data_IF_112909862132
#
_entry.id   IF_112909862132
#
_cell.length_a   1.000
_cell.length_b   1.000
_cell.length_c   1.000
_cell.angle_alpha   90.00
_cell.angle_beta   90.00
_cell.angle_gamma   90.00
#
_symmetry.space_group_name_H-M   'P 1'
#
loop_
_entity.id
_entity.type
_entity.pdbx_description
1 polymer ?
#
# COMPACT_ATOMS: atom_id res chain seq x y z
N UNK A 1 2.27 20.22 16.58
CA UNK A 1 2.06 18.58 17.05
C UNK A 1 3.16 18.17 16.13
N UNK A 2 4.10 17.29 16.88
CA UNK A 2 4.89 16.66 16.67
C UNK A 2 4.22 15.06 15.44
N UNK A 3 5.11 14.83 14.70
CA UNK A 3 4.62 14.29 13.17
C UNK A 3 4.29 12.87 13.72
N UNK A 4 3.67 12.17 14.75
CA UNK A 4 3.53 11.04 15.28
C UNK A 4 1.75 10.77 15.99
N UNK A 5 1.37 12.02 16.55
CA UNK A 5 0.41 12.00 17.48
C UNK A 5 -1.22 11.97 16.40
N UNK A 6 -0.96 11.62 15.22
CA UNK A 6 -2.36 11.83 14.55
C UNK A 6 -2.54 10.23 14.49
N UNK A 7 -1.05 9.22 14.16
CA UNK A 7 -1.56 7.64 14.21
C UNK A 7 -1.37 6.85 15.38
N UNK A 8 -1.42 7.68 16.34
CA UNK A 8 -0.53 7.57 18.07
C UNK A 8 0.64 6.74 18.00
N UNK A 9 1.86 6.65 17.49
CA UNK A 9 2.90 6.22 16.83
C UNK A 9 3.70 6.63 17.83
N UNK A 10 4.55 5.64 18.33
CA UNK A 10 5.96 5.91 19.02
C UNK A 10 7.24 6.95 18.52
N UNK A 11 7.88 7.03 18.88
CA UNK A 11 8.96 7.75 18.20
C UNK A 11 9.72 7.24 17.18
N UNK A 12 9.93 5.67 17.46
CA UNK A 12 10.73 4.49 16.93
C UNK A 12 9.65 4.00 15.15
N UNK A 13 8.58 4.76 15.26
CA UNK A 13 8.21 4.54 13.70
C UNK A 13 8.89 5.13 12.91
N UNK A 14 8.14 4.64 11.44
CA UNK A 14 8.81 4.99 10.01
C UNK A 14 8.20 6.67 10.18
N UNK A 15 8.94 7.50 9.89
CA UNK A 15 8.26 8.69 9.16
C UNK A 15 7.48 8.88 7.79
N UNK A 16 8.13 8.04 7.00
CA UNK A 16 7.35 7.59 5.80
C UNK A 16 5.90 7.29 5.69
N UNK A 17 5.44 6.99 6.52
CA UNK A 17 3.94 6.70 6.72
C UNK A 17 3.11 7.68 6.55
N UNK A 18 3.60 9.15 7.44
CA UNK A 18 2.79 10.48 7.05
C UNK A 18 2.89 10.68 5.44
N UNK A 19 3.89 10.51 4.87
CA UNK A 19 3.90 11.12 3.84
C UNK A 19 3.29 10.74 2.34
N UNK A 20 3.47 9.15 2.14
CA UNK A 20 2.91 8.41 1.29
C UNK A 20 1.52 8.80 1.42
N UNK A 21 0.57 8.46 -0.16
CA UNK A 21 -0.75 8.98 0.23
C UNK A 21 -1.84 7.91 0.92
N UNK A 22 -3.05 8.10 1.22
CA UNK A 22 -3.94 7.30 1.83
C UNK A 22 -4.24 5.81 1.07
N UNK A 23 -4.13 5.70 0.05
CA UNK A 23 -4.45 5.01 -0.86
C UNK A 23 -3.35 3.87 -0.65
N UNK A 24 -2.38 3.99 -0.48
CA UNK A 24 -0.80 3.30 0.08
C UNK A 24 -0.31 2.53 1.39
N UNK A 25 -1.95 3.47 2.32
CA UNK A 25 -1.65 3.07 3.32
C UNK A 25 -0.47 4.52 4.76
N UNK A 26 -0.58 5.64 3.84
CA UNK A 26 -0.10 6.89 4.72
C UNK A 26 -0.98 7.75 4.76
N UNK A 27 -0.82 8.87 5.48
CA UNK A 27 -1.38 10.17 5.95
C UNK A 27 -1.81 10.95 4.67
N UNK A 28 -0.72 11.23 3.84
CA UNK A 28 -0.52 11.52 2.42
C UNK A 28 -0.46 13.56 3.05
N UNK A 29 0.20 13.43 3.75
CA UNK A 29 0.65 14.62 4.59
C UNK A 29 2.21 14.84 4.21
N UNK A 30 2.67 15.39 2.76
CA UNK A 30 4.57 15.42 2.38
C UNK A 30 5.04 16.43 3.33
N UNK A 31 5.90 16.30 3.22
CA UNK A 31 7.06 17.46 4.25
C UNK A 31 6.91 18.86 3.41
N UNK A 32 6.46 19.88 4.57
CA UNK A 32 6.60 21.35 3.66
C UNK A 32 7.74 22.06 3.48
N UNK A 33 9.01 21.37 3.49
CA UNK A 33 10.30 21.38 3.11
C UNK A 33 10.21 21.37 1.96
N UNK A 34 9.40 20.37 1.10
CA UNK A 34 9.37 19.55 0.19
C UNK A 34 8.54 20.17 -0.85
N UNK A 35 7.23 20.64 -0.50
CA UNK A 35 6.24 21.27 -0.90
C UNK A 35 6.60 22.41 -1.50
N UNK A 36 7.43 22.85 -0.36
CA UNK A 36 8.22 24.59 -1.15
C UNK A 36 9.36 24.71 -2.09
N UNK A 37 9.96 23.38 -2.46
CA UNK A 37 10.75 23.33 -3.09
C UNK A 37 9.96 22.70 -5.22
N UNK A 38 8.50 21.87 -4.34
CA UNK A 38 8.00 21.81 -5.79
C UNK A 38 7.69 22.83 -5.95
N UNK A 39 6.85 23.86 -5.24
CA UNK A 39 6.26 25.37 -5.35
C UNK A 39 7.33 26.39 -6.13
N UNK A 40 8.60 26.24 -5.86
CA UNK A 40 9.51 27.09 -6.50
C UNK A 40 10.00 26.47 -7.97
N UNK A 41 10.19 24.79 -8.14
CA UNK A 41 10.38 24.72 -9.19
C UNK A 41 9.28 24.79 -10.20
N UNK A 42 7.58 24.48 -9.64
CA UNK A 42 6.75 24.99 -10.93
C UNK A 42 6.66 26.18 -10.76
N UNK A 43 6.77 26.90 -9.93
CA UNK A 43 6.70 28.99 -10.24
C UNK A 43 7.95 29.39 -11.62
N UNK A 44 8.88 28.82 -11.31
CA UNK A 44 10.42 28.56 -12.85
C UNK A 44 9.44 28.43 -13.41
N UNK A 45 8.92 27.25 -13.98
CA UNK A 45 8.90 26.68 -14.86
C UNK A 45 7.66 27.57 -15.89
N UNK A 46 6.68 27.80 -14.86
CA UNK A 46 5.75 28.30 -15.30
C UNK A 46 5.75 29.73 -15.98
N UNK A 47 6.65 30.95 -15.85
CA UNK A 47 6.96 31.75 -16.49
C UNK A 47 8.34 31.53 -17.21
N UNK A 48 8.78 30.97 -17.47
CA UNK A 48 9.23 30.23 -18.80
C UNK A 48 8.82 29.11 -19.86
N UNK A 49 7.69 29.00 -19.48
CA UNK A 49 6.21 28.57 -20.52
C UNK A 49 5.13 29.12 -20.37
N UNK A 50 5.16 30.34 -20.45
CA UNK A 50 3.89 31.22 -19.95
C UNK A 50 3.64 31.56 -21.61
N UNK A 51 1.97 31.15 -22.12
CA UNK A 51 2.07 31.61 -23.34
C UNK A 51 2.20 33.04 -23.84
N UNK A 52 2.31 33.95 -23.10
CA UNK A 52 2.50 35.68 -23.01
C UNK A 52 3.98 35.68 -23.53
N UNK A 53 4.39 36.19 -25.08
CA UNK A 53 5.88 36.62 -25.63
C UNK A 53 6.34 37.22 -24.24
N UNK A 54 5.41 38.56 -24.09
CA UNK A 54 6.50 39.55 -23.09
C UNK A 54 6.89 38.91 -21.99
N UNK A 55 5.74 37.82 -21.39
CA UNK A 55 6.55 37.78 -19.72
C UNK A 55 7.07 36.55 -20.42
N UNK A 56 7.82 35.50 -21.26
CA UNK A 56 8.69 34.94 -21.56
C UNK A 56 9.86 35.90 -22.15
N UNK A 57 9.73 36.78 -22.43
CA UNK A 57 10.86 37.93 -22.87
C UNK A 57 11.90 38.18 -21.47
N UNK A 58 10.60 38.63 -20.54
CA UNK A 58 11.06 39.09 -19.49
C UNK A 58 11.77 37.94 -18.60
N UNK A 59 10.95 37.03 -18.51
CA UNK A 59 11.47 35.37 -17.93
C UNK A 59 12.99 35.15 -18.38
N UNK A 60 13.09 34.98 -19.65
CA UNK A 60 14.39 35.01 -19.48
C UNK A 60 15.78 35.63 -19.96
N UNK A 61 15.37 36.84 -19.86
CA UNK A 61 16.10 37.51 -20.00
C UNK A 61 16.51 37.87 -18.23
N UNK A 62 15.52 37.83 -17.11
CA UNK A 62 15.80 37.29 -15.94
C UNK A 62 16.92 36.29 -15.04
N UNK A 63 16.41 35.40 -16.25
CA UNK A 63 17.42 34.00 -15.98
C UNK A 63 18.56 34.20 -16.08
N UNK A 64 19.03 34.85 -17.58
CA UNK A 64 20.19 34.97 -18.47
C UNK A 64 20.93 35.76 -16.84
N UNK A 65 20.45 37.42 -16.63
CA UNK A 65 20.56 37.72 -15.30
C UNK A 65 21.44 37.15 -14.15
N UNK A 66 20.92 35.96 -13.96
CA UNK A 66 21.00 35.43 -12.41
C UNK A 66 21.42 34.07 -12.79
N UNK A 67 21.69 33.73 -14.22
CA UNK A 67 22.61 32.67 -13.94
C UNK A 67 24.22 33.40 -14.36
N UNK A 68 24.32 34.11 -15.55
CA UNK A 68 25.77 34.86 -15.69
C UNK A 68 26.66 34.86 -14.78
N UNK A 69 26.26 35.55 -13.51
CA UNK A 69 27.55 35.31 -12.52
C UNK A 69 27.82 34.09 -12.54
N UNK A 70 27.12 33.32 -12.07
CA UNK A 70 27.15 32.09 -11.17
C UNK A 70 27.55 31.15 -11.95
N UNK A 71 27.97 31.00 -13.64
CA UNK A 71 28.27 30.41 -15.14
C UNK A 71 29.44 30.87 -15.44
N UNK A 72 29.80 32.31 -14.94
CA UNK A 72 30.96 32.85 -15.12
C UNK A 72 30.93 33.16 -16.71
N UNK A 73 29.69 33.51 -17.20
CA UNK A 73 29.19 33.69 -18.72
C UNK A 73 28.46 34.94 -19.41
N UNK A 74 29.09 35.32 -20.00
CA UNK A 74 27.64 36.95 -20.04
C UNK A 74 26.89 36.99 -20.61
N UNK A 75 26.86 35.83 -21.74
CA UNK A 75 25.59 35.26 -22.31
C UNK A 75 25.38 33.68 -22.10
N UNK A 76 25.29 33.24 -21.42
CA UNK A 76 24.68 31.92 -20.94
C UNK A 76 23.93 31.08 -22.01
N UNK A 77 24.65 29.96 -22.61
CA UNK A 77 23.14 29.24 -24.09
C UNK A 77 22.35 28.71 -22.80
N UNK A 78 21.44 28.16 -23.77
CA UNK A 78 20.26 27.32 -23.36
C UNK A 78 20.63 25.83 -22.66
N UNK A 79 21.66 25.40 -23.08
CA UNK A 79 21.98 24.21 -22.44
C UNK A 79 22.74 24.23 -20.90
N UNK A 80 23.35 25.54 -20.65
CA UNK A 80 24.18 26.03 -19.45
C UNK A 80 23.21 26.52 -18.70
N UNK A 81 22.14 27.12 -19.13
CA UNK A 81 20.97 28.00 -18.20
C UNK A 81 19.84 26.15 -17.75
N UNK A 82 19.67 25.29 -18.43
CA UNK A 82 19.43 24.21 -17.78
C UNK A 82 20.07 23.37 -17.25
N UNK A 83 21.43 23.16 -17.33
CA UNK A 83 22.35 23.06 -15.82
C UNK A 83 22.15 23.68 -14.99
N UNK A 84 22.28 25.01 -14.95
CA UNK A 84 21.94 25.96 -14.26
C UNK A 84 20.57 25.59 -13.19
N UNK A 85 19.18 25.52 -13.60
CA UNK A 85 18.33 25.09 -13.23
C UNK A 85 18.16 23.89 -12.47
N UNK A 86 18.67 22.79 -12.89
CA UNK A 86 19.20 21.64 -12.78
C UNK A 86 19.93 21.59 -11.47
N UNK A 87 20.22 22.54 -10.97
CA UNK A 87 21.21 22.31 -9.86
C UNK A 87 22.72 21.40 -9.80
N UNK A 88 23.24 21.99 -11.80
CA UNK A 88 24.26 21.16 -11.33
C UNK A 88 25.77 21.97 -11.16
N UNK A 89 26.59 21.42 -10.61
CA UNK A 89 27.65 21.87 -9.53
C UNK A 89 28.41 23.47 -10.28
N UNK A 90 27.77 24.13 -9.42
CA UNK A 90 28.02 25.98 -9.81
C UNK A 90 28.76 26.41 -8.04
N UNK A 91 29.58 26.80 -8.17
CA UNK A 91 29.64 28.02 -6.69
C UNK A 91 28.24 27.91 -5.72
N UNK A 92 28.36 28.18 -4.73
CA UNK A 92 27.57 28.41 -3.70
C UNK A 92 27.29 30.28 -3.64
N UNK A 93 27.04 30.77 -4.63
CA UNK A 93 26.94 32.27 -4.63
C UNK A 93 26.42 32.90 -3.86
N UNK A 94 26.30 33.40 -2.52
CA UNK A 94 25.50 33.93 -1.59
C UNK A 94 25.14 35.97 -2.42
N UNK A 95 23.84 35.44 -3.30
CA UNK A 95 23.17 36.74 -3.68
C UNK A 95 21.51 36.43 -3.27
N UNK A 96 20.86 37.92 -3.76
CA UNK A 96 19.48 38.30 -3.39
C UNK A 96 18.74 36.73 -3.95
N UNK A 97 17.33 36.48 -3.11
CA UNK A 97 16.75 35.08 -3.12
C UNK A 97 16.09 35.66 -4.96
N UNK A 98 16.23 34.73 -5.85
CA UNK A 98 15.44 35.46 -6.92
C UNK A 98 14.62 33.81 -7.01
N UNK A 99 13.56 33.60 -8.16
CA UNK A 99 12.62 32.89 -8.27
C UNK A 99 13.47 31.50 -8.87
N UNK A 100 15.13 32.25 -9.83
CA UNK A 100 15.75 30.97 -10.92
C UNK A 100 16.45 30.48 -9.57
N UNK A 101 17.24 31.28 -8.87
CA UNK A 101 18.24 31.12 -7.49
C UNK A 101 17.03 30.11 -6.46
N UNK A 102 16.17 30.33 -6.03
CA UNK A 102 15.00 29.23 -5.48
C UNK A 102 15.15 28.09 -5.96
N UNK A 103 14.28 27.91 -7.88
CA UNK A 103 14.36 26.82 -8.05
C UNK A 103 15.80 25.94 -8.48
N UNK A 104 16.95 26.45 -8.94
CA UNK A 104 17.97 25.87 -8.76
C UNK A 104 18.61 25.16 -7.13
N UNK A 105 18.19 25.69 -6.28
CA UNK A 105 18.22 25.14 -4.80
C UNK A 105 17.32 24.38 -4.36
N UNK A 106 16.02 24.24 -5.07
CA UNK A 106 15.30 23.15 -4.84
C UNK A 106 15.32 22.07 -5.94
N UNK A 107 16.00 22.05 -6.85
CA UNK A 107 16.45 21.23 -7.66
C UNK A 107 17.55 20.17 -7.11
N UNK A 108 18.62 20.95 -6.90
CA UNK A 108 19.68 20.98 -6.20
C UNK A 108 19.47 19.59 -4.74
N UNK A 109 18.05 20.17 -3.86
CA UNK A 109 17.61 19.27 -3.16
C UNK A 109 16.95 18.36 -3.33
N UNK A 110 16.33 18.25 -4.35
CA UNK A 110 15.49 16.96 -4.91
C UNK A 110 15.88 15.95 -5.45
N UNK A 111 17.01 16.49 -6.57
CA UNK A 111 18.25 15.44 -7.18
C UNK A 111 18.29 13.87 -6.53
N UNK A 112 18.27 13.86 -5.11
CA UNK A 112 18.78 12.71 -4.16
C UNK A 112 17.45 11.96 -4.04
N UNK A 113 16.43 12.55 -4.17
CA UNK A 113 15.23 12.26 -3.90
C UNK A 113 14.39 11.39 -5.56
N UNK A 114 14.73 12.44 -6.64
CA UNK A 114 14.25 12.10 -7.79
C UNK A 114 15.87 12.18 -8.88
N UNK A 115 16.28 10.98 -8.81
CA UNK A 115 17.30 11.03 -9.80
C UNK A 115 17.23 11.37 -11.34
N UNK A 116 17.11 12.24 -12.14
CA UNK A 116 17.13 12.31 -13.47
C UNK A 116 15.90 13.12 -13.28
N UNK A 117 15.60 14.02 -12.34
CA UNK A 117 14.93 15.37 -12.59
C UNK A 117 16.01 16.55 -13.00
N UNK A 118 15.40 16.54 -14.40
CA UNK A 118 16.32 18.22 -15.06
C UNK A 118 15.68 18.73 -15.89
N UNK A 119 16.54 19.61 -16.28
CA UNK A 119 15.58 20.90 -17.01
C UNK A 119 16.45 20.58 -18.54
N UNK A 120 15.20 20.76 -19.30
CA UNK A 120 16.22 20.76 -21.68
C UNK A 120 15.37 21.57 -21.71
N UNK A 121 16.49 22.21 -22.84
CA UNK A 121 15.90 22.72 -23.91
C UNK A 121 15.50 21.54 -25.05
N UNK A 122 14.39 22.06 -25.57
CA UNK A 122 14.21 20.76 -26.53
C UNK A 122 14.51 21.58 -28.02
N UNK A 123 14.67 21.14 -28.79
CA UNK A 123 15.17 21.30 -30.24
C UNK A 123 13.73 22.04 -31.26
N UNK A 124 12.63 22.04 -30.72
CA UNK A 124 11.83 22.78 -30.65
C UNK A 124 11.60 24.16 -30.26
N UNK A 125 12.86 24.70 -29.52
CA UNK A 125 13.04 25.66 -29.00
C UNK A 125 12.20 25.76 -27.47
N UNK A 126 12.08 25.05 -27.23
CA UNK A 126 10.94 24.98 -25.80
C UNK A 126 11.41 24.71 -24.56
N UNK A 127 11.28 25.06 -23.31
CA UNK A 127 11.47 24.73 -21.75
C UNK A 127 10.65 23.14 -22.00
N UNK A 128 11.35 22.93 -21.31
CA UNK A 128 10.81 20.81 -20.64
C UNK A 128 11.76 20.30 -19.27
N UNK A 129 11.33 19.72 -18.37
CA UNK A 129 11.21 19.35 -17.59
C UNK A 129 10.85 18.06 -17.47
N UNK A 130 12.32 17.06 -17.08
CA UNK A 130 11.88 15.67 -17.04
C UNK A 130 11.53 15.53 -15.56
N UNK A 131 10.54 15.04 -15.28
CA UNK A 131 10.30 14.59 -13.94
C UNK A 131 10.25 12.84 -13.92
N UNK A 132 11.23 12.40 -13.12
CA UNK A 132 11.36 10.86 -12.80
C UNK A 132 10.38 10.32 -12.04
N UNK A 133 9.54 9.02 -12.67
CA UNK A 133 8.73 8.04 -12.24
C UNK A 133 9.34 7.04 -12.34
N UNK A 134 8.38 5.81 -11.76
CA UNK A 134 8.84 4.67 -12.08
C UNK A 134 8.65 3.71 -12.86
N UNK A 135 7.93 4.34 -14.04
CA UNK A 135 7.60 3.04 -15.24
C UNK A 135 8.23 3.76 -16.25
N UNK A 136 8.41 5.26 -16.04
CA UNK A 136 8.69 6.18 -17.83
C UNK A 136 8.79 7.60 -16.90
N UNK A 137 10.35 8.11 -17.32
CA UNK A 137 9.99 9.75 -16.83
C UNK A 137 9.19 10.30 -17.60
N UNK A 138 8.80 11.93 -17.15
CA UNK A 138 7.34 12.07 -17.79
C UNK A 138 8.01 13.40 -18.14
N UNK A 139 8.29 14.03 -19.31
CA UNK A 139 8.56 15.24 -20.18
C UNK A 139 7.29 16.30 -19.89
N UNK A 140 7.67 16.70 -19.05
CA UNK A 140 6.33 18.04 -18.90
C UNK A 140 7.41 19.44 -19.63
N UNK A 141 5.98 19.98 -20.53
CA UNK A 141 6.78 21.20 -21.34
C UNK A 141 5.29 22.18 -21.14
N UNK A 142 5.42 23.26 -22.24
CA UNK A 142 4.42 23.91 -22.00
C UNK A 142 2.69 24.06 -22.04
N UNK A 143 2.48 22.91 -23.24
CA UNK A 143 1.14 21.92 -23.34
C UNK A 143 1.05 21.54 -21.53
N UNK A 144 1.76 20.83 -21.12
CA UNK A 144 1.12 20.51 -19.89
C UNK A 144 1.91 20.90 -18.60
N UNK A 145 2.39 21.81 -18.83
CA UNK A 145 2.52 23.07 -17.42
C UNK A 145 1.59 23.18 -16.09
N UNK A 146 0.53 22.43 -16.40
CA UNK A 146 -0.64 22.60 -15.14
C UNK A 146 -0.69 21.18 -14.35
N UNK A 147 0.10 20.45 -15.23
CA UNK A 147 0.45 19.20 -14.18
C UNK A 147 1.28 19.01 -13.73
N UNK A 148 2.58 19.87 -13.74
CA UNK A 148 3.85 19.63 -12.81
C UNK A 148 4.06 19.56 -11.97
N UNK A 149 3.13 20.16 -10.98
CA UNK A 149 2.81 20.17 -9.55
C UNK A 149 2.09 18.69 -8.98
N UNK A 150 1.59 18.17 -9.38
CA UNK A 150 0.77 16.56 -9.67
C UNK A 150 2.18 15.78 -9.79
N UNK A 151 2.86 15.45 -10.84
CA UNK A 151 3.59 14.76 -11.34
C UNK A 151 4.98 15.09 -9.92
N UNK A 152 5.56 16.00 -9.64
CA UNK A 152 6.73 16.15 -8.73
C UNK A 152 6.11 15.69 -7.33
N UNK A 153 5.21 15.90 -7.14
CA UNK A 153 4.80 15.71 -5.62
C UNK A 153 4.35 14.10 -5.62
N UNK A 154 3.65 13.50 -6.55
CA UNK A 154 3.61 11.83 -6.70
C UNK A 154 4.96 11.04 -7.05
N UNK A 155 6.20 11.91 -7.38
CA UNK A 155 7.08 11.25 -7.47
C UNK A 155 7.89 11.15 -5.62
N UNK A 156 7.89 12.58 -5.26
CA UNK A 156 8.35 12.92 -4.08
C UNK A 156 7.64 11.79 -3.05
N UNK A 157 6.60 11.53 -3.57
CA UNK A 157 5.32 10.62 -2.71
C UNK A 157 6.09 8.82 -2.63
N UNK A 158 5.95 8.80 -4.10
CA UNK A 158 6.29 7.38 -4.38
C UNK A 158 7.96 7.56 -3.83
N UNK A 159 8.92 8.42 -3.99
CA UNK A 159 10.22 8.04 -3.51
C UNK A 159 10.16 7.38 -1.52
N UNK A 160 9.65 8.41 -0.75
CA UNK A 160 8.99 7.68 0.56
C UNK A 160 7.85 6.76 0.48
N UNK A 161 7.48 6.27 -0.70
CA UNK A 161 7.01 4.78 -0.24
C UNK A 161 8.15 3.74 -0.37
N UNK A 162 9.02 3.70 -1.71
CA UNK A 162 10.38 2.96 -1.67
C UNK A 162 10.94 2.59 -0.01
N UNK A 163 11.51 4.11 0.03
CA UNK A 163 12.11 3.83 1.16
C UNK A 163 11.61 3.56 2.58
N UNK A 164 10.04 3.35 2.67
CA UNK A 164 9.35 2.54 3.93
C UNK A 164 9.77 1.18 3.41
N UNK A 165 9.30 0.45 2.16
CA UNK A 165 9.11 -0.73 1.81
C UNK A 165 10.66 -1.41 1.72
N UNK A 166 12.01 -0.79 1.92
CA UNK A 166 13.38 -1.19 1.79
C UNK A 166 13.35 -1.41 3.33
N UNK A 167 12.65 -1.07 4.30
CA UNK A 167 12.85 -1.13 5.59
C UNK A 167 12.61 -2.49 6.06
N UNK A 168 13.78 -3.10 6.30
CA UNK A 168 13.17 -4.97 6.67
C UNK A 168 11.91 -5.09 7.83
N UNK A 169 11.52 -4.51 8.53
CA UNK A 169 10.48 -4.67 9.63
C UNK A 169 9.17 -3.74 9.22
N UNK A 170 9.53 -2.84 9.35
CA UNK A 170 8.30 -1.59 9.36
C UNK A 170 7.68 -1.36 7.32
N UNK A 171 8.16 -2.11 6.61
CA UNK A 171 7.77 -2.01 5.18
C UNK A 171 7.47 -3.33 4.94
N UNK A 172 7.76 -4.54 5.45
CA UNK A 172 6.77 -5.74 5.48
C UNK A 172 5.13 -5.78 4.66
N UNK A 173 4.22 -5.34 5.78
CA UNK A 173 2.45 -5.29 5.81
C UNK A 173 2.47 -4.14 4.10
N UNK A 174 3.58 -2.73 4.27
CA UNK A 174 3.17 -2.02 3.38
C UNK A 174 3.40 -2.52 2.11
N UNK A 175 4.61 -3.42 1.55
CA UNK A 175 4.73 -3.86 0.33
C UNK A 175 3.24 -4.53 0.02
N UNK A 176 2.25 -5.31 0.58
CA UNK A 176 1.20 -5.83 0.37
C UNK A 176 0.24 -4.65 0.38
N UNK A 177 -0.11 -4.23 1.66
CA UNK A 177 -0.96 -3.11 1.50
C UNK A 177 -1.23 -1.95 0.61
N UNK A 178 0.05 -1.26 -0.16
CA UNK A 178 0.03 -0.71 -1.06
C UNK A 178 -0.49 -0.80 -1.88
N UNK A 179 -0.60 -2.19 -2.84
CA UNK A 179 -0.70 -2.80 -4.11
C UNK A 179 -2.26 -2.75 -4.40
N UNK A 180 -3.45 -2.63 -3.23
CA UNK A 180 -5.09 -2.61 -3.61
C UNK A 180 -5.52 -1.38 -2.57
N UNK A 181 -5.83 -0.17 -2.85
CA UNK A 181 -6.34 0.66 -2.45
C UNK A 181 -7.25 0.70 -1.20
N UNK A 182 -8.48 -0.73 -1.44
CA UNK A 182 -9.29 -0.82 -0.41
C UNK A 182 -8.81 -1.17 0.46
N UNK A 183 -7.81 -1.98 0.83
CA UNK A 183 -6.96 -2.21 2.41
C UNK A 183 -6.43 -0.99 3.18
N UNK A 184 -6.65 0.17 2.87
CA UNK A 184 -6.41 1.00 3.36
C UNK A 184 -7.67 1.92 3.34
N UNK A 185 -8.94 1.72 3.11
CA UNK A 185 -9.95 2.26 3.14
C UNK A 185 -10.71 3.50 3.64
N UNK A 186 -10.20 3.42 5.44
CA UNK A 186 -10.32 3.60 6.35
C UNK A 186 -9.98 4.58 6.74
N UNK A 187 -8.70 5.12 6.27
CA UNK A 187 -7.74 6.19 6.03
C UNK A 187 -8.24 7.59 5.86
N UNK A 188 -9.31 7.26 4.75
CA UNK A 188 -10.00 8.60 4.13
C UNK A 188 -11.16 9.27 5.02
N UNK A 189 -12.20 8.13 5.26
CA UNK A 189 -13.42 8.30 5.24
C UNK A 189 -13.59 7.14 6.77
N UNK A 190 -12.65 6.58 7.55
CA UNK A 190 -13.22 6.13 8.69
C UNK A 190 -14.45 4.75 8.45
N UNK A 191 -15.18 4.84 7.64
CA UNK A 191 -16.39 4.18 7.08
C UNK A 191 -15.61 2.92 7.48
N UNK A 192 -16.65 1.52 8.10
CA UNK A 192 -16.69 0.10 8.31
C UNK A 192 -15.71 0.06 9.36
N UNK A 193 -14.55 1.07 9.89
CA UNK A 193 -13.55 0.48 11.01
C UNK A 193 -13.98 1.44 12.39
N UNK A 194 -13.67 0.42 13.22
CA UNK A 194 -13.99 1.40 14.61
C UNK A 194 -12.95 2.13 14.90
N UNK A 195 -12.81 3.23 15.81
CA UNK A 195 -11.88 3.91 16.11
C UNK A 195 -10.93 3.25 16.64
N UNK A 196 -10.91 2.22 17.46
CA UNK A 196 -9.96 1.26 18.16
C UNK A 196 -9.21 0.59 17.36
N UNK A 197 -9.47 0.01 16.17
CA UNK A 197 -9.20 -0.95 14.89
C UNK A 197 -8.24 -0.11 14.76
N UNK A 198 -8.41 1.13 13.88
CA UNK A 198 -8.25 2.43 13.30
C UNK A 198 -6.90 2.73 14.56
N UNK A 199 -6.86 2.98 15.54
CA UNK A 199 -5.44 3.01 16.42
C UNK A 199 -4.61 2.15 16.49
N UNK A 200 -5.02 1.01 16.53
CA UNK A 200 -4.22 -0.42 16.38
C UNK A 200 -3.46 -0.72 15.40
N UNK A 201 -4.33 -0.55 13.88
CA UNK A 201 -3.54 -1.26 12.64
C UNK A 201 -2.57 -0.32 11.96
N UNK A 202 -2.03 0.96 12.29
CA UNK A 202 -1.26 1.57 11.77
C UNK A 202 -0.22 1.24 12.85
N UNK A 203 -0.17 1.00 14.06
CA UNK A 203 0.57 0.47 15.03
C UNK A 203 1.19 -0.72 14.69
N UNK A 204 0.27 -1.95 14.47
CA UNK A 204 0.51 -3.51 13.84
C UNK A 204 1.07 -3.15 12.79
N UNK A 205 0.83 -2.96 11.75
CA UNK A 205 1.02 -2.88 10.71
C UNK A 205 3.24 -2.62 10.22
N UNK A 206 3.22 -1.56 10.96
CA UNK A 206 4.54 -0.60 11.47
C UNK A 206 5.09 -1.76 12.01
N UNK A 207 4.79 -2.83 13.19
CA UNK A 207 5.81 -4.33 13.87
C UNK A 207 5.87 -3.20 15.02
N UNK A 208 5.31 -2.25 15.85
CA UNK A 208 5.72 -1.16 16.75
C UNK A 208 4.70 -1.55 17.84
N UNK A 209 3.98 -2.09 17.85
CA UNK A 209 2.86 -3.04 19.22
C UNK A 209 3.84 -3.14 19.88
N UNK A 210 3.63 -2.54 21.57
CA UNK A 210 4.16 -3.20 22.53
C UNK A 210 4.50 -4.66 23.03
N UNK A 211 4.78 -5.24 22.36
CA UNK A 211 4.97 -6.80 21.99
C UNK A 211 6.28 -7.11 22.22
N UNK A 212 6.87 -8.29 23.36
CA UNK A 212 8.32 -8.43 24.27
C UNK A 212 9.38 -8.52 23.05
N UNK A 213 9.25 -9.09 22.04
CA UNK A 213 9.90 -9.40 20.65
C UNK A 213 9.98 -8.45 20.17
N UNK A 214 9.18 -7.62 19.64
CA UNK A 214 8.99 -6.07 19.36
C UNK A 214 9.83 -4.90 19.87
N UNK A 215 9.78 -4.94 21.12
CA UNK A 215 10.79 -3.85 21.83
C UNK A 215 12.19 -3.83 22.11
N UNK A 216 12.78 -2.78 21.61
CA UNK A 216 14.14 -2.52 20.80
C UNK A 216 14.74 -1.99 22.09
N UNK A 217 15.07 -2.65 23.39
CA UNK A 217 15.30 -2.34 25.06
C UNK A 217 16.55 -3.87 24.96
N UNK A 218 17.39 -3.85 25.12
CA UNK A 218 18.00 -5.01 25.93
C UNK A 218 17.54 -5.70 27.36
N UNK A 219 18.20 -7.23 26.99
CA UNK A 219 17.53 -7.71 28.50
C UNK A 219 16.23 -7.91 28.63
N UNK A 220 15.44 -7.53 27.68
CA UNK A 220 14.01 -8.38 28.21
C UNK A 220 13.72 -9.78 27.51
N UNK A 221 13.23 -10.04 28.28
CA UNK A 221 12.47 -11.47 28.21
C UNK A 221 11.51 -11.46 26.59
N UNK A 222 12.16 -11.74 25.73
CA UNK A 222 11.48 -11.99 24.35
C UNK A 222 10.50 -13.05 24.21
N UNK A 223 10.46 -13.56 25.19
CA UNK A 223 9.68 -15.42 25.09
C UNK A 223 7.71 -14.36 25.25
N UNK A 224 6.87 -15.45 24.31
CA UNK A 224 5.57 -14.72 24.39
C UNK A 224 5.21 -15.38 26.17
N UNK A 225 4.75 -14.17 26.45
CA UNK A 225 3.75 -14.16 27.71
C UNK A 225 2.76 -15.04 28.17
N UNK A 226 2.42 -15.71 26.92
CA UNK A 226 1.14 -16.57 26.82
C UNK A 226 1.20 -17.96 26.81
N UNK A 227 1.97 -18.31 25.72
CA UNK A 227 2.51 -19.63 25.36
C UNK A 227 4.07 -19.93 25.22
N UNK A 228 4.86 -19.35 25.72
CA UNK A 228 6.24 -19.67 25.41
C UNK A 228 6.82 -19.30 24.72
N UNK A 229 6.39 -19.67 23.43
CA UNK A 229 7.32 -19.11 22.18
C UNK A 229 8.07 -18.13 22.27
N UNK A 230 9.29 -18.25 21.60
CA UNK A 230 10.57 -17.67 22.21
C UNK A 230 10.71 -16.30 22.00
N UNK A 231 10.10 -16.18 20.35
CA UNK A 231 9.80 -14.44 20.05
C UNK A 231 8.35 -13.96 20.03
N UNK A 232 7.76 -13.43 21.25
CA UNK A 232 6.69 -12.41 20.96
C UNK A 232 6.51 -11.64 19.97
N UNK A 233 6.31 -11.89 18.29
CA UNK A 233 6.29 -11.31 17.74
C UNK A 233 5.31 -10.74 17.14
N UNK A 234 4.32 -9.43 16.58
CA UNK A 234 2.98 -9.79 15.75
C UNK A 234 2.87 -10.77 14.90
N UNK A 235 3.24 -11.20 14.20
CA UNK A 235 3.29 -12.51 13.78
C UNK A 235 2.68 -13.62 14.34
N UNK A 236 3.56 -13.85 15.20
CA UNK A 236 3.68 -14.97 16.38
C UNK A 236 1.93 -14.74 16.89
N UNK A 237 1.75 -13.74 17.75
CA UNK A 237 0.35 -12.63 18.62
C UNK A 237 -0.83 -13.21 17.39
N UNK A 238 -0.76 -12.62 16.39
CA UNK A 238 -1.92 -12.94 15.14
C UNK A 238 -2.01 -14.18 14.51
N UNK A 239 -1.09 -14.75 14.51
CA UNK A 239 -0.96 -15.66 13.07
C UNK A 239 -0.66 -17.52 13.72
N UNK A 240 -0.50 -17.38 14.67
CA UNK A 240 0.73 -18.64 15.61
C UNK A 240 0.59 -19.24 17.23
N UNK A 241 0.04 -17.99 17.55
CA UNK A 241 -0.18 -18.38 18.60
C UNK A 241 -1.08 -19.08 18.58
N UNK A 242 -1.37 -20.64 19.36
CA UNK A 242 -1.99 -21.56 19.53
C UNK A 242 -3.24 -21.31 20.31
N UNK A 243 -2.70 -20.62 21.45
CA UNK A 243 -4.46 -19.91 22.44
C UNK A 243 -5.20 -19.20 21.80
N UNK A 244 -5.05 -18.49 20.80
CA UNK A 244 -5.37 -17.66 20.20
C UNK A 244 -6.24 -18.36 18.93
N UNK A 245 -5.98 -19.82 18.79
CA UNK A 245 -6.41 -20.45 17.52
C UNK A 245 -8.12 -20.16 17.34
N UNK A 246 -8.70 -20.43 18.36
CA UNK A 246 -10.12 -19.92 18.44
C UNK A 246 -10.78 -18.17 17.78
N UNK A 247 -9.63 -17.60 17.84
CA UNK A 247 -10.42 -16.30 17.77
C UNK A 247 -9.52 -15.82 15.94
N UNK A 248 -8.59 -16.94 15.77
CA UNK A 248 -8.29 -16.82 14.58
C UNK A 248 -8.88 -17.62 13.48
N UNK A 249 -9.68 -18.97 14.00
CA UNK A 249 -11.00 -19.49 13.41
C UNK A 249 -12.23 -18.21 13.14
N UNK A 250 -12.34 -17.63 14.19
CA UNK A 250 -13.20 -16.57 13.83
C UNK A 250 -13.10 -15.74 13.06
N UNK A 251 -11.77 -15.04 12.96
CA UNK A 251 -11.43 -14.34 11.66
C UNK A 251 -11.35 -14.57 10.24
N UNK A 252 -11.34 -15.80 10.56
CA UNK A 252 -11.08 -16.69 9.05
C UNK A 252 -12.24 -17.04 8.48
N UNK A 253 -13.23 -16.98 9.59
CA UNK A 253 -14.70 -17.73 9.17
C UNK A 253 -15.89 -16.46 9.07
N UNK A 254 -15.29 -15.06 9.14
CA UNK A 254 -16.14 -14.00 8.96
C UNK A 254 -15.50 -13.38 7.42
N UNK A 255 -14.41 -13.73 6.97
CA UNK A 255 -14.16 -13.77 5.49
C UNK A 255 -14.91 -14.41 4.89
N UNK A 256 -15.41 -15.63 5.01
CA UNK A 256 -16.08 -16.58 4.61
C UNK A 256 -17.73 -15.93 4.76
N UNK A 257 -18.39 -15.74 5.90
CA UNK A 257 -19.62 -14.98 5.72
C UNK A 257 -19.36 -13.83 5.58
N UNK A 258 -18.87 -13.10 5.44
CA UNK A 258 -19.17 -11.94 3.99
C UNK A 258 -18.87 -12.09 2.74
N UNK A 259 -17.89 -12.99 2.37
CA UNK A 259 -18.23 -13.76 0.85
C UNK A 259 -19.36 -13.98 0.69
N UNK A 260 -20.32 -15.25 1.29
CA UNK A 260 -21.35 -16.03 1.37
C UNK A 260 -22.49 -15.17 1.17
N UNK A 261 -22.53 -13.81 2.16
CA UNK A 261 -23.32 -12.65 1.75
C UNK A 261 -23.19 -11.99 0.68
N UNK A 262 -21.93 -11.77 0.38
CA UNK A 262 -22.37 -11.71 -1.24
C UNK A 262 -22.71 -12.03 -2.43
N UNK A 263 -22.76 -12.67 -2.63
CA UNK A 263 -22.97 -14.04 -3.96
C UNK A 263 -24.66 -13.65 -4.19
N UNK A 264 -24.92 -13.87 -5.21
CA UNK A 264 -25.90 -13.27 -6.54
C UNK A 264 -26.72 -14.22 -5.52
N UNK A 265 -25.78 -15.82 -5.86
CA UNK A 265 -26.70 -16.83 -5.92
C UNK A 265 -25.75 -17.60 -4.37
N UNK A 266 -26.50 -18.50 -3.58
CA UNK A 266 -25.96 -19.64 -2.75
C UNK A 266 -26.63 -20.93 -3.19
N UNK A 267 -27.17 -21.10 -4.42
CA UNK A 267 -27.61 -22.67 -4.81
C UNK A 267 -26.38 -23.18 -5.19
N UNK A 268 -26.62 -24.50 -4.82
CA UNK A 268 -25.33 -25.34 -4.85
C UNK A 268 -24.06 -25.15 -3.86
N UNK A 269 -24.00 -23.85 -3.32
CA UNK A 269 -23.01 -23.68 -2.73
C UNK A 269 -22.92 -24.82 -1.06
N UNK A 270 -21.62 -25.14 -1.10
CA UNK A 270 -21.64 -26.07 0.40
C UNK A 270 -20.18 -24.90 0.99
N UNK A 271 -20.75 -24.91 2.44
CA UNK A 271 -19.63 -24.12 3.41
C UNK A 271 -19.19 -25.42 4.13
N UNK A 272 -17.62 -25.35 4.26
CA UNK A 272 -17.08 -26.10 4.95
C UNK A 272 -17.54 -27.86 5.63
N UNK A 273 -18.12 -28.14 4.16
CA UNK A 273 -18.28 -29.37 3.89
C UNK A 273 -17.93 -30.45 3.16
N UNK A 274 -17.79 -31.66 3.49
CA UNK A 274 -16.95 -32.44 2.70
C UNK A 274 -17.89 -32.95 1.04
N UNK A 275 -16.95 -32.56 0.31
CA UNK A 275 -17.40 -33.10 -1.22
C UNK A 275 -18.58 -34.48 -1.37
N UNK A 276 -19.92 -34.73 -1.68
CA UNK A 276 -20.69 -36.22 -1.99
C UNK A 276 -19.66 -36.85 -3.15
N UNK A 277 -19.77 -38.04 -3.19
CA UNK A 277 -18.74 -38.72 -4.00
C UNK A 277 -17.50 -38.55 -4.05
N UNK A 278 -17.05 -38.11 -3.70
CA UNK A 278 -15.19 -38.41 -4.04
C UNK A 278 -15.13 -38.91 -1.93
N UNK A 279 -14.16 -39.29 -2.45
CA UNK A 279 -13.33 -40.35 -1.21
C UNK A 279 -12.61 -39.68 -0.25
N UNK A 280 -12.62 -38.48 0.13
CA UNK A 280 -12.02 -37.53 0.49
C UNK A 280 -12.70 -37.26 2.10
N UNK A 281 -12.33 -36.43 3.41
CA UNK A 281 -12.58 -36.17 4.59
C UNK A 281 -11.90 -34.75 4.34
N UNK A 282 -11.69 -33.62 3.77
CA UNK A 282 -11.41 -32.47 3.67
C UNK A 282 -12.58 -31.67 3.41
N UNK A 283 -12.38 -30.37 3.97
CA UNK A 283 -13.79 -29.84 4.29
C UNK A 283 -13.23 -28.40 3.50
N UNK A 284 -12.90 -27.91 2.31
CA UNK A 284 -12.77 -26.86 1.63
C UNK A 284 -14.12 -25.82 2.40
N UNK A 285 -13.67 -24.47 2.17
CA UNK A 285 -14.18 -23.19 2.94
C UNK A 285 -15.62 -23.15 1.92
N UNK A 286 -15.51 -22.97 0.87
CA UNK A 286 -16.40 -23.03 -0.03
C UNK A 286 -16.42 -23.71 -1.29
N UNK A 287 -17.26 -24.56 -1.74
CA UNK A 287 -17.58 -25.26 -2.90
C UNK A 287 -18.93 -25.44 -3.57
N UNK A 288 -18.65 -25.27 -4.58
CA UNK A 288 -20.01 -24.35 -5.49
C UNK A 288 -20.04 -25.88 -6.75
N UNK A 289 -21.02 -26.65 -6.56
CA UNK A 289 -20.84 -27.67 -7.62
C UNK A 289 -22.07 -27.58 -8.66
N UNK A 290 -22.28 -27.28 -9.95
CA UNK A 290 -22.93 -27.21 -10.75
C UNK A 290 -23.64 -28.74 -11.41
N UNK A 291 -24.18 -29.64 -11.19
CA UNK A 291 -24.19 -30.78 -11.95
C UNK A 291 -25.43 -30.73 -13.44
N UNK A 292 -25.82 -29.57 -13.92
CA UNK A 292 -26.32 -29.21 -14.97
C UNK A 292 -25.44 -28.76 -15.82
N UNK A 293 -24.28 -27.44 -15.49
CA UNK A 293 -23.21 -27.24 -16.54
C UNK A 293 -22.10 -27.76 -16.02
N UNK A 294 -21.68 -29.45 -15.25
CA UNK A 294 -20.95 -30.01 -15.07
C UNK A 294 -19.67 -29.40 -14.50
N UNK A 295 -19.73 -27.82 -13.63
CA UNK A 295 -18.78 -27.44 -13.29
C UNK A 295 -18.45 -27.71 -11.86
N UNK A 296 -17.32 -27.05 -11.25
CA UNK A 296 -17.30 -27.01 -9.70
C UNK A 296 -15.91 -26.50 -9.41
N UNK A 297 -16.40 -25.46 -8.52
CA UNK A 297 -15.15 -24.52 -8.26
C UNK A 297 -14.81 -24.78 -6.70
N UNK A 298 -14.09 -24.82 -6.18
CA UNK A 298 -13.60 -24.73 -4.79
C UNK A 298 -12.55 -23.77 -4.40
N UNK A 299 -13.02 -23.06 -3.27
CA UNK A 299 -12.73 -21.77 -2.80
C UNK A 299 -12.18 -21.81 -1.31
N UNK A 300 -11.18 -21.58 -1.03
CA UNK A 300 -10.10 -21.82 -0.01
C UNK A 300 -10.38 -20.58 0.86
N UNK A 301 -10.36 -20.07 2.30
CA UNK A 301 -9.90 -18.40 2.99
C UNK A 301 -8.55 -18.91 3.67
N UNK A 302 -7.60 -17.72 3.11
CA UNK A 302 -6.54 -17.80 4.01
C UNK A 302 -6.06 -16.52 4.91
N UNK A 303 -5.89 -16.40 5.97
CA UNK A 303 -5.49 -15.04 6.66
C UNK A 303 -3.84 -14.90 6.88
N UNK A 304 -2.98 -15.04 6.12
CA UNK A 304 -1.91 -14.89 6.40
C UNK A 304 -0.76 -13.55 7.19
N UNK A 305 0.03 -13.65 8.24
CA UNK A 305 0.53 -12.43 8.57
C UNK A 305 1.41 -12.45 7.16
N UNK A 306 1.14 -10.54 6.89
CA UNK A 306 1.51 -9.85 5.92
C UNK A 306 3.40 -9.69 5.68
N UNK A 307 4.21 -10.85 5.72
CA UNK A 307 5.25 -11.12 5.65
C UNK A 307 5.98 -10.77 3.80
N UNK A 308 5.68 -9.39 3.46
CA UNK A 308 5.73 -8.80 1.95
C UNK A 308 5.12 -9.55 1.48
N UNK A 309 4.58 -9.20 0.21
CA UNK A 309 3.58 -10.17 -1.07
C UNK A 309 3.88 -11.69 -1.23
N UNK A 310 5.17 -12.38 -0.84
CA UNK A 310 5.52 -13.09 -1.48
C UNK A 310 4.76 -14.19 0.05
N UNK A 311 4.29 -14.08 0.85
CA UNK A 311 3.62 -14.55 2.18
C UNK A 311 2.46 -14.84 1.61
N UNK A 312 1.54 -14.00 0.70
CA UNK A 312 0.16 -13.97 0.39
C UNK A 312 0.08 -15.04 -1.02
N UNK A 313 1.29 -14.94 -1.71
CA UNK A 313 1.33 -15.54 -2.67
C UNK A 313 1.67 -17.01 -2.47
N UNK A 314 2.42 -17.10 -1.50
CA UNK A 314 2.73 -18.68 -1.36
C UNK A 314 1.36 -18.99 -0.81
N UNK A 315 0.79 -18.82 0.52
CA UNK A 315 -0.30 -19.05 1.15
C UNK A 315 -1.28 -19.77 -0.08
N UNK A 316 -1.44 -19.13 -0.91
CA UNK A 316 -2.43 -19.06 -2.21
C UNK A 316 -1.73 -20.53 -2.45
N UNK A 317 -0.83 -20.41 -3.00
CA UNK A 317 -0.20 -21.49 -3.78
C UNK A 317 -0.61 -22.88 -2.71
N UNK A 318 -0.46 -22.54 -1.63
CA UNK A 318 -0.33 -23.74 -0.76
C UNK A 318 -2.02 -24.04 -0.67
N UNK A 319 -2.93 -23.55 -0.42
CA UNK A 319 -4.58 -23.61 -0.51
C UNK A 319 -4.75 -24.49 -1.60
N UNK A 320 -4.34 -23.47 -2.85
CA UNK A 320 -4.62 -24.41 -4.02
C UNK A 320 -3.84 -25.76 -4.09
N UNK A 321 -3.05 -26.04 -3.96
CA UNK A 321 -1.96 -27.53 -4.18
C UNK A 321 -2.82 -28.23 -3.10
N UNK A 322 -3.39 -28.08 -1.99
CA UNK A 322 -3.69 -28.92 -0.67
C UNK A 322 -5.06 -29.33 -1.45
N UNK A 323 -5.99 -28.77 -2.05
CA UNK A 323 -7.11 -29.06 -2.45
C UNK A 323 -7.24 -29.41 -4.86
N UNK A 324 -6.00 -29.64 -4.78
CA UNK A 324 -5.94 -30.37 -6.37
C UNK A 324 -6.37 -31.85 -6.27
N UNK A 325 -6.16 -32.74 -5.46
CA UNK A 325 -6.30 -34.08 -5.43
C UNK A 325 -7.84 -34.31 -5.12
N UNK A 326 -8.95 -33.24 -5.00
CA UNK A 326 -10.19 -33.26 -4.48
C UNK A 326 -10.88 -32.50 -5.77
N UNK A 327 -10.07 -31.58 -6.79
CA UNK A 327 -10.14 -31.28 -7.75
C UNK A 327 -10.53 -32.27 -8.63
N UNK A 328 -8.77 -32.92 -9.06
CA UNK A 328 -8.99 -34.43 -9.96
C UNK A 328 -9.91 -35.36 -9.57
N UNK A 329 -10.10 -35.67 -8.30
CA UNK A 329 -11.52 -36.72 -8.14
C UNK A 329 -12.84 -35.81 -8.83
N UNK A 330 -13.13 -34.81 -8.96
CA UNK A 330 -14.48 -34.48 -9.16
C UNK A 330 -13.91 -34.12 -11.04
N UNK A 331 -12.69 -33.84 -11.41
CA UNK A 331 -12.86 -34.05 -12.76
C UNK A 331 -12.79 -35.43 -13.59
N UNK A 332 -12.24 -36.73 -12.82
CA UNK A 332 -13.00 -38.08 -12.82
C UNK A 332 -14.61 -38.51 -13.44
N UNK A 333 -15.23 -37.73 -12.16
CA UNK A 333 -17.12 -37.66 -12.23
C UNK A 333 -17.41 -36.80 -13.09
N UNK A 334 -16.43 -36.27 -14.33
CA UNK A 334 -17.00 -35.56 -15.62
C UNK A 334 -17.03 -34.05 -15.13
N UNK A 335 -16.57 -33.32 -14.03
CA UNK A 335 -16.85 -31.91 -13.95
C UNK A 335 -15.45 -31.21 -14.45
N UNK A 336 -16.09 -30.37 -15.15
CA UNK A 336 -15.02 -29.06 -15.31
C UNK A 336 -14.58 -28.60 -13.82
N UNK A 337 -13.80 -28.39 -13.31
CA UNK A 337 -13.05 -27.44 -11.90
C UNK A 337 -11.73 -26.36 -11.96
N UNK A 338 -12.28 -26.20 -10.93
CA UNK A 338 -11.29 -24.75 -11.13
C UNK A 338 -11.18 -24.59 -9.05
N UNK A 339 -10.06 -24.32 -9.05
CA UNK A 339 -9.54 -24.18 -7.73
C UNK A 339 -8.41 -23.00 -7.64
N UNK A 340 -8.86 -22.23 -6.42
CA UNK A 340 -8.22 -21.14 -5.91
C UNK A 340 -8.48 -20.60 -4.60
N UNK A 341 -7.89 -19.26 -4.02
CA UNK A 341 -8.09 -18.98 -2.54
C UNK A 341 -8.33 -17.17 -2.29
N UNK A 342 -8.99 -17.00 -1.37
CA UNK A 342 -9.45 -15.56 -1.50
C UNK A 342 -8.10 -15.10 -0.08
N UNK A 343 -7.18 -14.95 0.15
CA UNK A 343 -6.17 -14.85 0.51
C UNK A 343 -6.22 -12.91 1.33
N UNK A 344 -6.39 -12.80 2.65
CA UNK A 344 -6.58 -11.25 2.96
C UNK A 344 -5.66 -11.86 4.29
N UNK A 345 -4.77 -10.73 3.98
CA UNK A 345 -3.44 -10.35 4.88
C UNK A 345 -4.02 -10.16 6.64
N UNK A 346 -3.92 -10.53 7.08
CA UNK A 346 -3.98 -10.33 9.00
C UNK A 346 -4.30 -9.26 9.39
N UNK A 347 -3.36 -8.12 8.76
CA UNK A 347 -3.71 -6.60 9.44
C UNK A 347 -4.88 -6.11 7.95
N UNK A 348 -5.40 -7.05 7.12
CA UNK A 348 -6.19 -5.97 6.52
C UNK A 348 -5.98 -5.90 4.91
N UNK A 349 -4.50 -6.50 4.80
CA UNK A 349 -4.09 -6.68 3.35
C UNK A 349 -4.79 -7.55 2.13
N UNK A 350 -5.10 -6.62 1.07
CA UNK A 350 -6.35 -7.50 0.02
C UNK A 350 -5.45 -7.78 -1.14
N UNK A 351 -5.53 -8.84 -1.44
CA UNK A 351 -4.60 -9.61 -2.68
C UNK A 351 -4.95 -9.45 -3.64
N UNK A 352 -4.59 -8.46 -4.81
CA UNK A 352 -5.28 -8.50 -5.79
C UNK A 352 -5.96 -9.94 -6.92
N UNK A 353 -5.40 -10.70 -6.64
CA UNK A 353 -5.55 -11.93 -7.13
C UNK A 353 -7.34 -12.37 -6.70
N UNK A 354 -7.40 -12.07 -5.61
CA UNK A 354 -8.61 -12.65 -4.99
C UNK A 354 -9.37 -11.54 -6.50
N UNK A 355 -9.54 -11.54 -7.40
CA UNK A 355 -10.74 -10.47 -8.17
C UNK A 355 -11.27 -12.09 -9.41
N UNK A 356 -10.15 -12.28 -9.25
CA UNK A 356 -10.59 -14.35 -9.99
C UNK A 356 -11.80 -14.68 -8.89
N UNK A 357 -11.34 -14.84 -7.92
CA UNK A 357 -12.04 -15.80 -6.64
C UNK A 357 -13.50 -15.28 -6.58
N UNK A 358 -13.42 -13.90 -6.42
CA UNK A 358 -14.59 -13.24 -6.19
C UNK A 358 -15.88 -13.40 -7.76
N UNK A 359 -15.03 -13.60 -8.50
CA UNK A 359 -15.93 -13.72 -9.84
C UNK A 359 -16.48 -14.95 -10.20
N UNK A 360 -15.66 -15.98 -9.63
CA UNK A 360 -16.22 -17.47 -9.41
C UNK A 360 -17.31 -17.66 -8.79
N UNK A 361 -17.39 -17.30 -7.25
CA UNK A 361 -18.26 -17.28 -6.59
C UNK A 361 -19.31 -16.28 -6.88
N UNK A 362 -19.76 -15.67 -8.53
CA UNK A 362 -20.53 -14.81 -9.10
C UNK A 362 -20.86 -13.79 -7.40
N UNK A 363 -19.94 -13.08 -7.29
CA UNK A 363 -19.97 -11.86 -6.42
C UNK A 363 -19.91 -10.76 -7.58
N UNK A 364 -20.99 -9.77 -7.79
CA UNK A 364 -20.78 -8.91 -8.88
C UNK A 364 -20.39 -7.75 -8.50
N UNK A 365 -19.58 -6.97 -9.45
CA UNK A 365 -18.33 -6.00 -9.83
C UNK A 365 -19.02 -4.95 -8.89
N UNK A 366 -19.97 -4.27 -8.89
CA UNK A 366 -20.99 -3.34 -8.12
C UNK A 366 -20.64 -3.75 -6.92
N UNK A 367 -20.72 -4.67 -6.15
CA UNK A 367 -20.68 -5.28 -5.22
C UNK A 367 -18.93 -4.87 -4.20
N UNK A 368 -18.27 -5.77 -5.41
CA UNK A 368 -16.72 -6.34 -4.62
C UNK A 368 -16.15 -4.85 -3.75
N UNK A 369 -16.08 -3.98 -4.37
CA UNK A 369 -15.78 -2.72 -3.60
C UNK A 369 -16.32 -2.44 -1.96
N UNK A 370 -17.35 -2.87 -2.26
CA UNK A 370 -17.60 -2.61 -0.41
C UNK A 370 -17.61 -3.86 0.37
N UNK A 371 -17.73 -5.09 -0.50
CA UNK A 371 -16.93 -6.51 0.29
C UNK A 371 -15.93 -6.56 0.70
N UNK A 372 -14.52 -6.29 -0.35
CA UNK A 372 -13.63 -5.55 0.20
C UNK A 372 -12.85 -4.85 1.41
N UNK A 373 -13.80 -4.09 1.25
CA UNK A 373 -13.94 -2.86 2.90
C UNK A 373 -14.60 -3.85 3.83
N UNK A 374 -15.27 -4.23 3.83
CA UNK A 374 -16.15 -4.87 5.11
C UNK A 374 -15.31 -5.70 5.35
N UNK A 375 -14.73 -7.15 4.29
CA UNK A 375 -13.75 -8.37 4.85
C UNK A 375 -12.75 -7.60 5.31
N UNK A 376 -11.99 -6.51 4.99
CA UNK A 376 -10.90 -5.67 5.68
C UNK A 376 -10.90 -5.42 7.15
N UNK A 377 -12.11 -4.78 7.45
CA UNK A 377 -12.31 -3.88 8.50
C UNK A 377 -12.45 -5.16 9.40
N UNK A 378 -13.39 -5.98 9.22
CA UNK A 378 -13.99 -7.38 9.98
C UNK A 378 -12.34 -8.00 10.50
N UNK A 379 -11.42 -8.19 9.37
CA UNK A 379 -10.06 -8.84 9.73
C UNK A 379 -9.31 -7.90 10.83
N UNK A 380 -9.32 -7.09 10.68
CA UNK A 380 -8.04 -5.80 11.37
C UNK A 380 -9.33 -5.87 12.87
N UNK A 381 -10.16 -5.86 12.93
CA UNK A 381 -10.86 -6.17 14.43
C UNK A 381 -10.47 -7.06 15.22
N UNK A 382 -11.10 -8.16 14.47
CA UNK A 382 -10.50 -10.01 15.03
C UNK A 382 -8.89 -9.61 15.41
N UNK A 383 -7.99 -8.68 14.60
CA UNK A 383 -6.58 -9.36 14.94
C UNK A 383 -6.59 -8.51 16.26
N UNK A 384 -7.18 -7.06 15.93
CA UNK A 384 -7.28 -6.29 17.36
C UNK A 384 -7.79 -7.10 18.41
N UNK A 385 -8.68 -7.66 18.42
CA UNK A 385 -9.39 -8.88 19.61
C UNK A 385 -8.74 -9.71 19.72
N UNK A 386 -7.56 -10.19 19.19
CA UNK A 386 -6.57 -11.57 19.44
C UNK A 386 -5.68 -10.53 20.27
N UNK A 387 -5.28 -9.70 19.74
CA UNK A 387 -3.98 -8.94 20.47
C UNK A 387 -4.40 -8.17 21.94
N UNK A 388 -5.51 -7.57 22.05
CA UNK A 388 -5.89 -6.99 23.01
C UNK A 388 -6.17 -8.05 24.33
N UNK A 389 -6.84 -9.46 23.71
CA UNK A 389 -6.45 -10.49 24.77
C UNK A 389 -5.49 -11.03 24.38
N UNK A 390 -5.05 -11.11 24.23
CA UNK A 390 -3.36 -11.08 24.29
C UNK A 390 -2.87 -10.90 25.52
N UNK A 391 -2.56 -9.37 25.38
CA UNK A 391 -2.03 -8.36 26.06
C UNK A 391 -2.60 -8.07 27.81
N UNK A 392 -4.22 -8.29 27.79
CA UNK A 392 -4.79 -8.14 28.60
C UNK A 392 -4.98 -9.56 29.67
N UNK A 393 -4.89 -10.58 28.83
CA UNK A 393 -5.59 -12.01 29.43
C UNK A 393 -7.18 -12.16 29.28
N UNK A 394 -7.91 -10.83 28.87
CA UNK A 394 -9.54 -11.11 28.98
C UNK A 394 -9.79 -11.15 27.75
N UNK A 395 -10.67 -12.50 27.52
CA UNK A 395 -11.38 -12.54 26.45
C UNK A 395 -12.52 -11.26 25.35
N UNK A 396 -11.93 -11.05 24.40
CA UNK A 396 -12.74 -9.88 23.43
C UNK A 396 -14.21 -10.21 22.96
N UNK A 397 -14.42 -11.12 22.41
CA UNK A 397 -15.49 -11.70 22.04
C UNK A 397 -16.62 -12.98 22.53
N UNK A 398 -17.90 -12.75 22.61
CA UNK A 398 -18.53 -13.88 23.96
C UNK A 398 -19.16 -14.71 22.75
N UNK A 399 -19.62 -14.64 21.27
CA UNK A 399 -19.87 -15.58 20.35
C UNK A 399 -18.63 -16.14 19.49
N UNK A 400 -18.88 -17.15 19.15
CA UNK A 400 -18.13 -17.44 17.65
C UNK A 400 -18.44 -16.93 16.14
N UNK A 401 -18.14 -16.81 14.95
CA UNK A 401 -18.78 -16.59 14.07
C UNK A 401 -19.38 -17.64 13.39
N UNK A 402 -20.54 -17.21 13.45
CA UNK A 402 -21.59 -18.16 12.56
C UNK A 402 -21.85 -17.86 11.21
N UNK A 403 -21.74 -18.85 10.46
CA UNK A 403 -21.89 -18.82 8.81
C UNK A 403 -23.08 -19.13 8.55
N UNK A 404 -23.75 -18.51 7.32
CA UNK A 404 -24.97 -18.56 6.70
C UNK A 404 -25.34 -20.14 6.74
N UNK A 405 -26.74 -20.47 7.39
CA UNK A 405 -27.08 -21.57 6.66
C UNK A 405 -27.76 -21.58 5.36
N UNK A 406 -27.08 -22.68 4.48
CA UNK A 406 -27.53 -22.91 3.04
C UNK A 406 -28.40 -24.04 3.29
#
# INVERSE_FOLDING_TARGET
MTKYSIFNLPRRASPEIVFIPTQQGGANLPPLSELADVGSLVRAFKMLSCPDPAVQTIAEASIRHSAAPVLQQREPTYDQLCAYLSGDATPNYSRASTIWSAARSAARRLVNKLPGLRWSWTDSKRWSLTVPNQLKNTIIDAGSRKELHHHLRRSIQQYHLEKLLTKPDQGKVFDVSSRNAESNHFLQYGRHTRFCDWRFVHRARLGVLPLRACIRVANIDRKCRVCGYPEETTAHVLCHCMRHSRASNNRHRSVIKHLVMAMQSTRNLRVEKTVPGVNSRDKPDLVIINTSSKQAVIIDVACPFENRYEALERKRIEKVQKYLPLAEALQQQGFETVVDAVVVGSLGSWDPSNESSMALLGIPEKRRKTIKKLIISDVIRWSRDIYVEHVSRARQYKEDVVLPKL
#
